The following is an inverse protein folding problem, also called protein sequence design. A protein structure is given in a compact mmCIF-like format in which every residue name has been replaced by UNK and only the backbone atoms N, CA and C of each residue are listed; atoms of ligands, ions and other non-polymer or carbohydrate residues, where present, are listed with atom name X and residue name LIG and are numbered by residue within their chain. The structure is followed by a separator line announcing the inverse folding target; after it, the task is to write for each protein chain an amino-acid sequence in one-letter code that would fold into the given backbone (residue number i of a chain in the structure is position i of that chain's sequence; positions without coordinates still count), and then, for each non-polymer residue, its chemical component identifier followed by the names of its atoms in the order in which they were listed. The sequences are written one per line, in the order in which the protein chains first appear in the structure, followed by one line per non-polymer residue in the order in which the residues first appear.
data_IF_421962937300
#
_entry.id   IF_421962937300
#
_cell.length_a   1.000
_cell.length_b   1.000
_cell.length_c   1.000
_cell.angle_alpha   90.00
_cell.angle_beta   90.00
_cell.angle_gamma   90.00
#
_symmetry.space_group_name_H-M   'P 1'
#
loop_
_entity.id
_entity.type
_entity.pdbx_description
1 polymer ?
#
# COMPACT_ATOMS: atom_id res chain seq x y z
N UNK A 1 5.11 33.08 3.08
CA UNK A 1 5.23 32.18 4.42
C UNK A 1 5.85 30.81 3.98
N UNK A 2 7.50 30.31 4.11
CA UNK A 2 7.64 29.01 4.23
C UNK A 2 7.58 27.92 5.50
N UNK A 3 6.40 26.49 4.50
CA UNK A 3 6.54 25.89 5.50
C UNK A 3 7.61 24.72 5.29
N UNK A 4 8.24 25.07 7.29
CA UNK A 4 9.14 24.42 7.22
C UNK A 4 8.65 22.60 7.67
N UNK A 5 9.25 21.56 6.48
CA UNK A 5 8.12 20.42 6.65
C UNK A 5 9.35 20.24 8.09
N UNK A 6 8.75 19.91 8.93
CA UNK A 6 9.23 18.94 10.40
C UNK A 6 8.88 17.48 9.99
N UNK A 7 9.73 17.24 9.18
CA UNK A 7 9.81 15.63 8.64
C UNK A 7 10.58 14.62 9.74
N UNK A 8 9.15 14.37 10.76
CA UNK A 8 9.33 13.92 12.03
C UNK A 8 9.83 12.44 11.13
N UNK A 9 10.72 11.34 11.49
CA UNK A 9 11.03 10.50 10.83
C UNK A 9 10.01 9.52 10.98
N UNK A 10 9.47 8.69 9.83
CA UNK A 10 8.63 8.03 10.19
C UNK A 10 9.36 6.56 10.11
N UNK A 11 8.16 5.44 10.31
CA UNK A 11 8.76 4.02 10.44
C UNK A 11 7.90 3.36 9.25
N UNK A 12 8.30 2.44 8.10
CA UNK A 12 7.58 2.01 7.07
C UNK A 12 6.88 0.97 7.93
N UNK A 13 5.94 0.23 7.57
CA UNK A 13 5.34 -1.07 7.72
C UNK A 13 5.12 -1.62 6.44
N UNK A 14 6.01 -2.43 5.62
CA UNK A 14 5.56 -3.11 4.39
C UNK A 14 4.52 -3.78 4.58
N UNK A 15 3.23 -3.74 3.30
CA UNK A 15 2.44 -4.79 3.34
C UNK A 15 2.23 -5.10 1.71
N UNK A 16 1.91 -6.32 1.48
CA UNK A 16 1.43 -6.43 0.52
C UNK A 16 0.20 -6.65 -0.11
N UNK A 17 -0.24 -6.69 -1.36
CA UNK A 17 -1.29 -6.30 -2.06
C UNK A 17 -1.40 -6.99 -3.32
N UNK A 18 -2.04 -8.42 -3.47
CA UNK A 18 -2.40 -8.71 -4.82
C UNK A 18 -3.49 -8.64 -5.22
N UNK A 19 -3.63 -7.61 -6.50
CA UNK A 19 -5.28 -8.17 -7.40
C UNK A 19 -4.97 -7.98 -8.08
N UNK A 20 -6.06 -8.03 -8.93
CA UNK A 20 -6.41 -8.17 -10.35
C UNK A 20 -6.29 -6.30 -11.12
N UNK A 21 -5.07 -5.80 -11.80
CA UNK A 21 -4.91 -4.52 -11.50
C UNK A 21 -5.26 -3.71 -12.75
N UNK A 22 -5.76 -4.52 -13.79
CA UNK A 22 -6.57 -4.83 -15.13
C UNK A 22 -7.96 -5.10 -14.60
N UNK A 23 -8.46 -5.45 -13.86
CA UNK A 23 -10.21 -5.36 -13.40
C UNK A 23 -10.66 -3.96 -12.71
N UNK A 24 -11.50 -3.54 -12.72
CA UNK A 24 -12.02 -2.11 -12.72
C UNK A 24 -12.68 -2.13 -10.63
N UNK A 25 -13.11 -3.44 -10.44
CA UNK A 25 -13.54 -3.53 -8.73
C UNK A 25 -12.38 -3.53 -8.06
N UNK A 26 -11.25 -4.43 -8.78
CA UNK A 26 -10.06 -4.12 -7.58
C UNK A 26 -9.06 -3.00 -7.94
N UNK A 27 -9.49 -2.36 -8.87
CA UNK A 27 -8.92 -0.51 -9.15
C UNK A 27 -9.46 0.33 -7.82
N UNK A 28 -10.93 0.09 -7.86
CA UNK A 28 -12.18 0.47 -7.29
C UNK A 28 -11.33 0.03 -5.28
N UNK A 29 -11.27 -1.40 -5.12
CA UNK A 29 -11.08 -1.67 -3.62
C UNK A 29 -9.39 -1.05 -3.25
N UNK A 30 -8.46 -0.82 -4.29
CA UNK A 30 -7.41 -0.45 -4.30
C UNK A 30 -7.49 1.08 -4.09
N UNK A 31 -8.47 1.34 -4.71
CA UNK A 31 -8.53 3.45 -4.58
C UNK A 31 -8.74 3.69 -3.09
N UNK A 32 -10.08 2.82 -2.76
CA UNK A 32 -10.70 2.97 -1.47
C UNK A 32 -9.85 2.45 -0.07
N UNK A 33 -9.17 1.65 -0.13
CA UNK A 33 -7.38 1.47 0.80
C UNK A 33 -6.81 2.70 0.72
N UNK A 34 -6.61 3.45 -0.48
CA UNK A 34 -5.48 4.40 -0.12
C UNK A 34 -6.33 5.32 0.55
N UNK A 35 -7.49 6.00 0.01
CA UNK A 35 -8.09 6.96 0.80
C UNK A 35 -8.46 6.76 1.98
N UNK A 36 -8.83 5.47 2.57
CA UNK A 36 -8.61 5.39 3.79
C UNK A 36 -7.64 5.24 4.57
N UNK A 37 -6.32 5.16 4.04
CA UNK A 37 -4.97 5.52 4.76
C UNK A 37 -4.89 6.59 4.62
N UNK A 38 -5.46 7.91 3.82
CA UNK A 38 -5.33 9.30 3.60
C UNK A 38 -5.64 9.85 5.34
N UNK A 39 -7.10 9.50 5.20
CA UNK A 39 -7.94 10.20 6.26
C UNK A 39 -7.56 9.21 7.93
N UNK A 40 -7.33 8.01 7.61
CA UNK A 40 -7.03 7.66 9.42
C UNK A 40 -5.59 8.48 9.59
N UNK A 41 -4.15 8.80 8.26
CA UNK A 41 -3.08 9.33 8.59
C UNK A 41 -3.31 11.10 9.09
N UNK A 42 -4.39 11.35 7.90
CA UNK A 42 -4.40 12.94 8.32
C UNK A 42 -5.52 13.07 10.05
N UNK A 43 -6.33 12.35 10.40
CA UNK A 43 -7.01 12.12 11.90
C UNK A 43 -5.99 11.91 12.96
N UNK A 44 -4.78 11.09 12.42
CA UNK A 44 -3.85 10.47 13.76
C UNK A 44 -2.19 10.67 12.80
N UNK A 45 -2.46 12.39 13.06
CA UNK A 45 -1.01 12.57 12.66
C UNK A 45 0.09 12.45 13.32
N UNK A 46 -0.16 11.92 14.61
CA UNK A 46 1.29 11.91 15.76
C UNK A 46 1.89 10.30 15.31
N UNK A 47 0.99 9.56 14.97
CA UNK A 47 1.75 8.43 14.36
C UNK A 47 2.78 7.92 13.79
N UNK A 48 4.10 7.62 14.46
CA UNK A 48 4.89 7.31 13.52
C UNK A 48 5.29 6.34 12.30
N UNK A 49 4.54 5.22 12.82
CA UNK A 49 4.27 4.28 11.80
C UNK A 49 3.25 4.69 10.28
N UNK A 50 3.57 4.09 9.21
CA UNK A 50 3.01 4.66 7.94
C UNK A 50 3.09 3.24 7.09
N UNK A 51 2.04 2.74 6.86
CA UNK A 51 1.73 1.51 5.58
C UNK A 51 2.24 2.23 4.41
N UNK A 52 3.27 0.96 4.10
CA UNK A 52 4.01 1.27 2.61
C UNK A 52 2.95 0.19 2.07
N UNK A 53 2.28 0.18 1.36
CA UNK A 53 1.77 -0.84 0.59
C UNK A 53 2.67 -1.17 -0.70
N UNK A 54 2.49 -2.35 -1.25
CA UNK A 54 3.15 -2.98 -2.18
C UNK A 54 2.18 -3.36 -2.92
N UNK A 55 1.88 -3.20 -4.02
CA UNK A 55 1.15 -3.19 -5.41
C UNK A 55 1.50 -4.36 -6.23
N UNK A 56 1.01 -5.42 -6.66
CA UNK A 56 1.31 -6.38 -7.60
C UNK A 56 -0.05 -6.87 -8.30
N UNK A 57 0.24 -7.54 -9.16
CA UNK A 57 -0.88 -7.70 -10.51
C UNK A 57 -1.27 -8.85 -10.72
N UNK A 58 -2.06 -9.32 -9.88
CA UNK A 58 -2.37 -11.05 -10.39
C UNK A 58 -2.76 -11.67 -11.61
N UNK A 59 -2.70 -10.78 -12.42
CA UNK A 59 -3.09 -11.24 -13.84
C UNK A 59 -4.43 -12.21 -14.20
N UNK A 60 -5.26 -12.07 -13.05
CA UNK A 60 -6.53 -12.83 -13.01
C UNK A 60 -5.71 -14.43 -13.00
N UNK A 61 -4.85 -14.54 -12.56
CA UNK A 61 -4.37 -16.03 -12.57
C UNK A 61 -3.61 -16.27 -11.09
N UNK A 62 -4.03 -17.61 -11.03
CA UNK A 62 -3.76 -18.35 -9.37
C UNK A 62 -2.09 -18.46 -9.51
N UNK A 63 -1.48 -18.47 -10.68
CA UNK A 63 0.06 -18.60 -10.42
C UNK A 63 0.46 -17.31 -10.59
N UNK A 64 0.04 -16.23 -11.12
CA UNK A 64 0.05 -15.02 -11.14
C UNK A 64 0.47 -14.49 -9.52
N UNK A 65 -0.87 -14.57 -9.21
CA UNK A 65 -1.45 -14.35 -8.02
C UNK A 65 0.09 -14.54 -7.07
N UNK A 66 0.29 -16.24 -7.09
CA UNK A 66 1.48 -16.66 -5.94
C UNK A 66 2.51 -16.39 -6.00
N UNK A 67 2.84 -15.89 -7.79
CA UNK A 67 4.37 -15.41 -7.98
C UNK A 67 4.05 -14.00 -7.43
N UNK A 68 3.68 -13.41 -7.48
CA UNK A 68 3.12 -11.63 -6.73
C UNK A 68 3.49 -11.42 -5.58
N UNK A 69 2.75 -12.60 -4.95
CA UNK A 69 3.37 -13.06 -3.81
C UNK A 69 4.37 -13.07 -3.04
N UNK A 70 5.17 -14.09 -3.53
CA UNK A 70 6.97 -14.38 -3.75
C UNK A 70 7.57 -13.41 -3.74
N UNK A 71 7.49 -12.13 -4.69
CA UNK A 71 7.94 -11.02 -4.42
C UNK A 71 8.06 -9.92 -3.99
N UNK A 72 6.77 -10.34 -2.84
CA UNK A 72 6.27 -9.43 -2.20
C UNK A 72 7.08 -9.03 -0.96
N UNK A 73 7.40 -10.55 -0.54
CA UNK A 73 8.28 -10.99 0.73
C UNK A 73 9.47 -12.00 0.43
N UNK A 74 10.42 -11.43 -0.71
CA UNK A 74 11.34 -12.53 -0.59
C UNK A 74 11.90 -13.30 0.27
N UNK A 75 11.77 -14.51 0.49
CA UNK A 75 12.38 -15.49 1.57
C UNK A 75 13.82 -15.28 1.49
N UNK A 76 14.48 -14.88 2.49
CA UNK A 76 15.58 -14.51 2.71
C UNK A 76 16.95 -15.78 2.79
#
# INVERSE_FOLDING_TARGET
MGVAQNTTPTIPVNVGVVLDLDDLNDKIALSCINMALSDFYASHGSYKTRLALKTRNSMKDVVGAADAGSLLFPSS
#
